data_IF_700849246583
#
_entry.id   IF_700849246583
#
_cell.length_a   1.000
_cell.length_b   1.000
_cell.length_c   1.000
_cell.angle_alpha   90.00
_cell.angle_beta   90.00
_cell.angle_gamma   90.00
#
_symmetry.space_group_name_H-M   'P 1'
#
loop_
_entity.id
_entity.type
_entity.pdbx_description
1 polymer ?
#
# COMPACT_ATOMS: atom_id res chain seq x y z
N UNK A 1 26.25 50.01 -27.77
CA UNK A 1 24.60 50.67 -27.85
C UNK A 1 24.28 49.94 -28.96
N UNK A 2 23.36 49.25 -27.93
CA UNK A 2 22.04 48.51 -28.99
C UNK A 2 22.33 46.89 -29.56
N UNK A 3 21.94 46.07 -29.03
CA UNK A 3 20.22 45.43 -28.63
C UNK A 3 19.66 45.22 -29.86
N UNK A 4 20.49 43.68 -30.51
CA UNK A 4 19.21 42.97 -31.08
C UNK A 4 18.72 41.91 -30.44
N UNK A 5 17.79 41.57 -29.38
CA UNK A 5 16.99 40.61 -29.55
C UNK A 5 17.42 39.09 -30.26
N UNK A 6 17.62 38.25 -29.59
CA UNK A 6 17.10 36.99 -30.17
C UNK A 6 16.61 36.07 -28.86
N UNK A 7 15.37 36.29 -28.29
CA UNK A 7 14.51 35.63 -27.71
C UNK A 7 14.69 33.87 -28.23
N UNK A 8 14.96 33.56 -26.99
CA UNK A 8 15.27 31.94 -26.89
C UNK A 8 14.75 31.43 -25.61
N UNK A 9 13.61 30.85 -25.72
CA UNK A 9 12.55 30.61 -24.27
C UNK A 9 13.51 29.54 -23.98
N UNK A 10 14.05 29.67 -22.68
CA UNK A 10 14.99 28.28 -21.52
C UNK A 10 13.82 28.94 -20.51
N UNK A 11 12.86 27.66 -20.86
CA UNK A 11 12.46 26.90 -19.36
C UNK A 11 12.15 25.50 -19.72
N UNK A 12 13.45 24.90 -18.72
CA UNK A 12 13.23 23.96 -18.13
C UNK A 12 14.47 24.25 -17.16
N UNK A 13 14.34 25.12 -15.97
CA UNK A 13 15.44 24.95 -15.05
C UNK A 13 14.46 23.61 -14.07
N UNK A 14 15.37 22.38 -14.35
CA UNK A 14 15.19 21.33 -13.30
C UNK A 14 16.41 21.53 -11.96
N UNK A 15 14.80 21.64 -11.30
CA UNK A 15 15.21 22.17 -9.86
C UNK A 15 15.78 20.74 -8.96
N UNK A 16 17.08 20.51 -9.31
CA UNK A 16 17.24 19.28 -8.21
C UNK A 16 17.87 19.84 -7.21
N UNK A 17 16.77 19.59 -5.78
CA UNK A 17 17.03 19.83 -4.92
C UNK A 17 18.29 19.27 -4.31
N UNK A 18 19.46 19.39 -4.05
CA UNK A 18 20.78 18.80 -3.50
C UNK A 18 21.33 19.30 -2.40
N UNK A 19 20.79 19.27 -1.19
CA UNK A 19 21.25 19.35 0.12
C UNK A 19 22.81 20.04 -0.29
N UNK A 20 23.69 21.13 0.23
CA UNK A 20 24.84 21.37 0.41
C UNK A 20 25.70 20.97 1.11
N UNK A 21 26.86 20.49 0.70
CA UNK A 21 28.06 20.18 1.12
C UNK A 21 28.60 19.55 2.40
N UNK A 22 28.95 18.49 2.03
CA UNK A 22 30.23 18.21 3.20
C UNK A 22 31.03 17.43 2.20
N UNK A 23 32.00 17.82 1.69
CA UNK A 23 33.51 17.18 0.86
C UNK A 23 33.93 16.10 2.00
N UNK A 24 33.23 14.77 1.26
CA UNK A 24 33.70 13.88 1.85
C UNK A 24 35.06 13.41 0.74
N UNK A 25 35.89 13.35 1.04
CA UNK A 25 37.53 12.76 0.06
C UNK A 25 36.79 11.00 0.15
N UNK A 26 35.94 10.61 -0.59
CA UNK A 26 36.08 9.28 -0.61
C UNK A 26 36.91 8.65 -1.74
N UNK A 27 37.50 7.29 -0.91
CA UNK A 27 38.16 6.80 -1.56
C UNK A 27 37.53 5.87 -3.11
N UNK A 28 37.83 6.35 -3.99
CA UNK A 28 37.15 5.97 -5.44
C UNK A 28 37.59 4.92 -5.98
N UNK A 29 38.05 3.88 -5.49
CA UNK A 29 38.52 2.48 -5.37
C UNK A 29 37.64 1.83 -4.64
N UNK A 30 37.83 2.19 -3.48
CA UNK A 30 36.09 1.27 -2.37
C UNK A 30 35.10 1.42 -2.48
N UNK A 31 34.80 2.88 -3.31
CA UNK A 31 33.13 2.97 -3.73
C UNK A 31 33.09 1.85 -5.09
N UNK A 32 34.24 1.99 -5.71
CA UNK A 32 33.67 1.07 -7.41
C UNK A 32 33.82 -0.25 -6.84
N UNK A 33 34.45 -0.80 -5.95
CA UNK A 33 34.38 -1.89 -5.51
C UNK A 33 32.96 -2.54 -4.68
N UNK A 34 32.49 -1.75 -4.16
CA UNK A 34 31.29 -1.65 -3.32
C UNK A 34 29.81 -1.76 -4.55
N UNK A 35 30.20 -0.97 -5.41
CA UNK A 35 29.26 -0.72 -6.64
C UNK A 35 28.98 -2.48 -7.68
N UNK A 36 30.42 -2.89 -8.04
CA UNK A 36 30.35 -4.15 -8.67
C UNK A 36 29.70 -5.09 -7.82
N UNK A 37 29.70 -5.36 -6.36
CA UNK A 37 29.07 -5.81 -5.17
C UNK A 37 27.46 -6.19 -5.20
N UNK A 38 27.07 -4.73 -5.32
CA UNK A 38 25.75 -4.66 -5.41
C UNK A 38 24.78 -4.93 -6.60
N UNK A 39 25.68 -4.53 -7.80
CA UNK A 39 25.28 -4.88 -9.13
C UNK A 39 25.19 -6.45 -9.53
N UNK A 40 26.38 -6.98 -8.87
CA UNK A 40 26.60 -8.65 -8.62
C UNK A 40 25.15 -9.13 -8.10
N UNK A 41 25.30 -8.78 -6.59
CA UNK A 41 24.11 -8.99 -5.53
C UNK A 41 22.31 -9.50 -6.51
N UNK A 42 22.48 -8.26 -7.35
CA UNK A 42 21.14 -8.06 -8.10
C UNK A 42 21.23 -8.60 -9.22
N UNK A 43 22.30 -8.91 -10.06
CA UNK A 43 22.34 -9.86 -11.23
C UNK A 43 22.15 -11.36 -10.90
N UNK A 44 22.48 -11.98 -9.67
CA UNK A 44 22.17 -13.15 -8.92
C UNK A 44 20.92 -13.54 -8.93
N UNK A 45 20.68 -12.38 -8.51
CA UNK A 45 18.93 -12.41 -8.17
C UNK A 45 18.03 -12.84 -8.99
N UNK A 46 18.40 -11.63 -9.87
CA UNK A 46 17.52 -11.28 -11.16
C UNK A 46 17.87 -13.10 -11.91
N UNK A 47 18.80 -13.28 -12.08
CA UNK A 47 18.69 -14.97 -12.81
C UNK A 47 19.00 -16.08 -12.01
N UNK A 48 18.30 -15.72 -10.88
CA UNK A 48 18.30 -17.24 -9.93
C UNK A 48 16.86 -17.80 -10.54
N UNK A 49 16.98 -19.40 -10.04
CA UNK A 49 15.59 -20.27 -10.31
C UNK A 49 14.42 -19.50 -9.48
N UNK A 50 14.92 -19.14 -7.71
CA UNK A 50 14.05 -19.03 -6.81
C UNK A 50 13.11 -17.73 -7.02
N UNK A 51 14.06 -16.92 -7.65
CA UNK A 51 13.51 -15.96 -8.11
C UNK A 51 12.29 -15.83 -9.47
N UNK A 52 12.49 -16.81 -9.96
CA UNK A 52 11.53 -17.15 -11.08
C UNK A 52 10.39 -17.97 -10.46
N UNK A 53 10.78 -18.99 -9.32
CA UNK A 53 9.26 -19.73 -8.96
C UNK A 53 8.71 -18.42 -8.04
N UNK A 54 9.24 -17.14 -7.65
CA UNK A 54 8.49 -16.12 -6.95
C UNK A 54 7.64 -15.71 -7.57
N UNK A 55 8.22 -15.07 -9.27
CA UNK A 55 7.65 -14.58 -10.19
C UNK A 55 6.26 -14.88 -10.72
N UNK A 56 6.60 -16.62 -10.57
CA UNK A 56 5.57 -17.69 -11.18
C UNK A 56 4.52 -17.21 -10.09
N UNK A 57 4.58 -17.24 -9.03
CA UNK A 57 3.79 -17.31 -7.71
C UNK A 57 2.64 -16.18 -7.79
N UNK A 58 3.49 -14.96 -8.17
CA UNK A 58 2.77 -13.61 -8.10
C UNK A 58 2.16 -13.47 -9.75
N UNK A 59 2.27 -13.96 -10.70
CA UNK A 59 1.73 -13.61 -11.65
C UNK A 59 0.29 -14.61 -11.37
N UNK A 60 0.83 -16.10 -11.06
CA UNK A 60 -0.61 -16.83 -10.30
C UNK A 60 -1.39 -16.29 -9.51
N UNK A 61 -1.05 -15.57 -8.49
CA UNK A 61 -1.92 -15.07 -7.73
C UNK A 61 -2.75 -13.97 -8.55
N UNK A 62 -1.84 -13.09 -8.79
CA UNK A 62 -2.67 -11.47 -9.92
C UNK A 62 -3.75 -11.84 -10.47
N UNK A 63 -3.34 -12.88 -11.52
CA UNK A 63 -3.97 -13.19 -12.24
C UNK A 63 -5.33 -14.16 -11.63
N UNK A 64 -5.52 -14.54 -10.37
CA UNK A 64 -6.57 -15.07 -9.79
C UNK A 64 -7.00 -14.30 -8.97
N UNK A 65 -6.72 -12.75 -8.88
CA UNK A 65 -7.28 -11.47 -8.35
C UNK A 65 -7.81 -11.18 -9.55
N UNK A 66 -7.53 -10.83 -10.49
CA UNK A 66 -8.15 -10.36 -11.67
C UNK A 66 -9.41 -11.05 -12.24
N UNK A 67 -9.10 -12.60 -12.34
CA UNK A 67 -10.35 -13.04 -12.26
C UNK A 67 -11.20 -13.31 -11.53
N UNK A 68 -10.91 -13.53 -9.94
CA UNK A 68 -11.76 -12.56 -9.15
C UNK A 68 -12.76 -11.85 -9.13
N UNK A 69 -12.28 -10.49 -9.46
CA UNK A 69 -12.76 -8.98 -9.67
C UNK A 69 -14.03 -9.40 -10.84
N UNK A 70 -13.49 -9.87 -11.70
CA UNK A 70 -14.11 -10.09 -12.79
C UNK A 70 -15.40 -10.62 -12.48
N UNK A 71 -15.57 -12.12 -11.98
CA UNK A 71 -16.87 -12.65 -11.70
C UNK A 71 -17.55 -11.89 -11.04
N UNK A 72 -16.57 -11.59 -9.89
CA UNK A 72 -17.63 -10.44 -8.49
C UNK A 72 -18.05 -9.08 -9.38
N UNK A 73 -17.59 -9.02 -10.67
CA UNK A 73 -18.20 -8.00 -11.61
C UNK A 73 -17.73 -6.45 -10.56
N UNK A 74 -16.28 -6.63 -10.41
CA UNK A 74 -15.94 -4.86 -9.88
C UNK A 74 -14.79 -4.76 -10.78
N UNK A 75 -15.66 -3.29 -11.39
CA UNK A 75 -14.97 -2.09 -12.42
C UNK A 75 -13.46 -2.39 -12.27
N UNK A 76 -12.42 -2.74 -12.96
CA UNK A 76 -10.85 -2.10 -13.06
C UNK A 76 -11.08 -0.20 -13.50
N UNK A 77 -10.61 0.34 -12.58
CA UNK A 77 -10.03 1.47 -13.11
C UNK A 77 -8.66 1.31 -12.94
N UNK A 78 -7.84 2.24 -14.06
CA UNK A 78 -6.13 2.18 -14.25
C UNK A 78 -5.86 3.53 -13.18
N UNK A 79 -4.45 2.97 -12.95
CA UNK A 79 -3.89 3.47 -11.05
C UNK A 79 -3.33 5.13 -11.56
N UNK A 80 -3.72 6.18 -10.71
CA UNK A 80 -3.12 7.75 -10.89
C UNK A 80 -1.86 7.76 -9.64
N UNK A 81 -0.78 7.95 -10.65
CA UNK A 81 0.62 8.46 -10.34
C UNK A 81 1.19 9.65 -9.73
N UNK A 82 0.29 10.42 -10.24
CA UNK A 82 0.35 11.85 -9.51
C UNK A 82 -1.00 12.47 -9.30
N UNK A 83 -1.11 13.64 -7.93
CA UNK A 83 -1.78 13.95 -8.23
C UNK A 83 -1.85 14.91 -7.23
N UNK A 84 -2.28 16.25 -6.70
CA UNK A 84 -2.55 17.02 -5.63
C UNK A 84 -2.51 16.84 -4.25
N UNK A 85 -3.26 15.43 -3.95
CA UNK A 85 -3.42 15.06 -2.83
C UNK A 85 -3.25 13.73 -2.71
N UNK A 86 -2.94 13.16 -1.76
CA UNK A 86 -2.61 11.67 -1.67
C UNK A 86 -2.91 11.18 -0.37
N UNK A 87 -3.17 10.05 0.26
CA UNK A 87 -3.37 9.30 1.57
C UNK A 87 -2.45 10.31 2.36
N UNK A 88 -2.44 11.28 4.03
CA UNK A 88 -1.96 11.54 4.73
C UNK A 88 -1.09 10.61 5.17
N UNK A 89 -1.65 9.61 5.41
CA UNK A 89 -0.68 8.33 6.54
C UNK A 89 -0.57 9.17 7.93
N UNK A 90 -0.90 8.10 8.42
CA UNK A 90 -1.14 8.03 10.32
C UNK A 90 0.31 7.87 10.81
N UNK A 91 1.42 7.80 9.85
CA UNK A 91 3.16 7.98 9.96
C UNK A 91 3.81 8.96 9.24
N UNK A 92 4.84 9.21 9.59
CA UNK A 92 5.51 9.79 8.91
C UNK A 92 6.62 9.44 7.68
N UNK A 93 6.47 9.63 6.70
CA UNK A 93 7.16 9.33 5.83
C UNK A 93 7.93 10.54 4.87
N UNK A 94 8.96 10.77 3.81
CA UNK A 94 8.71 12.00 2.80
C UNK A 94 8.39 11.60 1.66
N UNK A 95 7.95 13.31 1.93
CA UNK A 95 7.03 13.74 0.69
C UNK A 95 8.01 13.51 -0.71
N UNK A 96 7.46 12.88 -1.70
CA UNK A 96 7.84 12.62 -3.07
C UNK A 96 6.59 13.82 -3.68
N UNK A 97 7.66 15.12 -4.47
CA UNK A 97 7.01 16.04 -5.01
C UNK A 97 7.23 16.44 -5.96
N UNK A 98 6.97 17.16 -7.30
CA UNK A 98 6.81 17.83 -8.17
C UNK A 98 6.34 18.91 -8.82
N UNK A 99 6.81 19.86 -9.11
CA UNK A 99 5.78 21.30 -9.80
C UNK A 99 5.68 21.15 -11.04
N UNK A 100 4.78 20.93 -11.63
CA UNK A 100 4.27 20.88 -13.30
C UNK A 100 3.56 22.28 -13.47
N UNK A 101 3.59 22.94 -14.08
CA UNK A 101 3.06 24.20 -14.48
C UNK A 101 2.17 24.93 -13.69
N UNK A 102 3.27 25.50 -12.44
CA UNK A 102 2.89 25.99 -11.32
C UNK A 102 1.82 25.10 -10.11
N UNK A 103 1.65 24.10 -10.38
CA UNK A 103 0.83 23.37 -9.80
C UNK A 103 1.71 21.84 -8.73
N UNK A 104 1.66 22.36 -7.82
CA UNK A 104 2.40 21.04 -6.90
C UNK A 104 1.69 20.01 -6.96
N UNK A 105 2.42 18.77 -7.47
CA UNK A 105 1.69 17.44 -7.77
C UNK A 105 2.55 16.08 -6.96
N UNK A 106 1.90 15.57 -6.22
CA UNK A 106 2.37 14.35 -5.40
C UNK A 106 2.58 12.81 -5.86
N UNK A 107 3.19 12.15 -5.79
CA UNK A 107 3.56 10.45 -6.26
C UNK A 107 2.41 10.01 -4.95
N UNK A 108 1.81 9.39 -5.71
CA UNK A 108 0.27 8.32 -4.68
C UNK A 108 0.97 7.39 -4.03
N UNK A 109 0.54 7.82 -2.44
CA UNK A 109 1.29 6.86 -1.22
C UNK A 109 0.25 5.63 -1.46
N UNK A 110 -1.19 5.73 -1.67
CA UNK A 110 -2.40 5.07 -1.66
C UNK A 110 -3.23 5.88 -2.69
N UNK A 111 -4.38 5.01 -3.58
CA UNK A 111 -5.20 5.98 -4.28
C UNK A 111 -6.81 6.07 -3.61
N UNK A 112 -6.42 5.86 -2.08
CA UNK A 112 -7.64 5.77 -0.78
C UNK A 112 -9.07 7.29 -1.10
N UNK A 113 -8.28 8.30 -1.47
CA UNK A 113 -9.55 9.52 -1.80
C UNK A 113 -9.97 9.25 -3.31
N UNK A 114 -9.32 8.80 -4.39
CA UNK A 114 -9.65 8.79 -5.53
C UNK A 114 -10.50 7.13 -5.91
N UNK A 115 -10.47 6.14 -4.83
CA UNK A 115 -11.73 5.56 -4.71
C UNK A 115 -13.02 5.97 -4.62
N UNK A 116 -12.53 6.95 -3.25
CA UNK A 116 -13.85 6.95 -2.75
C UNK A 116 -14.95 8.34 -4.10
N UNK A 117 -13.95 8.94 -4.62
CA UNK A 117 -14.41 9.75 -5.25
C UNK A 117 -14.85 9.58 -6.68
N UNK A 118 -14.09 8.31 -7.18
CA UNK A 118 -14.40 7.55 -8.16
C UNK A 118 -15.80 6.60 -7.68
N UNK A 119 -16.27 6.57 -6.85
CA UNK A 119 -17.81 5.86 -6.60
C UNK A 119 -18.92 6.66 -6.73
N UNK A 120 -18.63 7.97 -6.94
CA UNK A 120 -19.62 9.51 -7.09
C UNK A 120 -20.65 8.96 -8.13
N UNK A 121 -20.11 8.46 -9.37
CA UNK A 121 -21.32 8.02 -10.34
C UNK A 121 -22.45 7.07 -9.39
N UNK A 122 -23.83 7.53 -10.09
CA UNK A 122 -24.70 6.38 -9.43
C UNK A 122 -25.07 5.23 -9.75
N UNK A 123 -24.49 4.80 -10.69
CA UNK A 123 -24.11 3.78 -11.74
C UNK A 123 -23.00 2.45 -10.92
N UNK A 124 -21.98 3.22 -10.76
CA UNK A 124 -20.83 2.77 -10.32
C UNK A 124 -21.12 2.10 -8.76
N UNK A 125 -20.71 0.87 -8.88
CA UNK A 125 -21.27 0.06 -7.51
C UNK A 125 -19.91 -0.25 -6.63
N UNK A 126 -19.02 -1.06 -7.26
CA UNK A 126 -17.66 -1.42 -7.02
C UNK A 126 -16.38 -1.42 -7.99
N UNK A 127 -15.30 -1.06 -7.10
CA UNK A 127 -13.90 -0.94 -8.05
C UNK A 127 -12.94 -1.37 -7.61
N UNK A 128 -12.00 -1.40 -8.33
CA UNK A 128 -10.69 -2.20 -7.70
C UNK A 128 -9.78 -1.70 -9.01
N UNK A 129 -8.27 -1.10 -8.24
CA UNK A 129 -7.32 -0.55 -8.87
C UNK A 129 -5.99 -1.55 -8.49
N UNK A 130 -5.22 -1.93 -9.51
CA UNK A 130 -3.67 -2.26 -9.10
C UNK A 130 -2.62 -1.22 -9.75
N UNK A 131 -2.17 -0.80 -8.49
CA UNK A 131 -1.86 0.83 -8.44
C UNK A 131 -0.31 0.60 -7.68
N UNK A 132 0.76 0.84 -8.52
CA UNK A 132 1.89 1.20 -7.81
C UNK A 132 2.15 2.61 -6.82
N UNK A 133 2.35 2.39 -5.89
CA UNK A 133 2.36 3.37 -4.62
C UNK A 133 3.90 3.65 -4.43
N UNK A 134 4.30 4.76 -4.06
CA UNK A 134 5.61 5.28 -3.77
C UNK A 134 5.03 6.21 -2.18
N UNK A 135 5.82 5.29 -1.37
CA UNK A 135 6.43 5.93 -0.05
C UNK A 135 7.61 5.96 0.57
N UNK A 136 8.11 7.40 0.37
CA UNK A 136 9.90 7.45 0.51
C UNK A 136 9.53 6.96 2.56
N UNK A 137 9.39 5.97 2.78
CA UNK A 137 9.44 5.23 3.98
C UNK A 137 11.16 5.65 4.79
N UNK A 138 11.56 5.70 6.34
CA UNK A 138 12.46 6.09 6.85
C UNK A 138 13.49 4.86 6.93
N UNK A 139 15.11 5.06 6.18
CA UNK A 139 16.03 4.21 6.80
C UNK A 139 15.99 2.73 7.79
N UNK A 140 15.42 3.39 8.86
CA UNK A 140 14.85 2.40 9.95
C UNK A 140 14.02 1.28 9.74
N UNK A 141 12.96 1.52 8.35
CA UNK A 141 11.66 0.76 8.07
C UNK A 141 12.34 -0.04 7.52
N UNK A 142 13.47 0.16 6.82
CA UNK A 142 13.98 -0.85 5.71
C UNK A 142 14.74 -2.27 6.48
N UNK A 143 14.77 -2.31 7.86
CA UNK A 143 15.13 -3.28 8.64
C UNK A 143 13.78 -4.81 8.77
N UNK A 144 13.08 -4.03 8.80
CA UNK A 144 11.47 -4.46 9.19
C UNK A 144 11.11 -5.82 8.49
N UNK A 145 11.49 -6.22 7.06
CA UNK A 145 11.15 -7.26 6.61
C UNK A 145 9.99 -6.78 5.40
N UNK A 146 9.18 -5.63 6.07
CA UNK A 146 8.07 -5.25 5.05
C UNK A 146 7.54 -4.10 4.30
N UNK A 147 8.64 -3.59 4.59
CA UNK A 147 8.70 -1.85 3.52
C UNK A 147 9.71 -2.18 2.46
N UNK A 148 8.86 -1.08 1.38
CA UNK A 148 9.61 -0.89 0.07
C UNK A 148 9.24 0.60 -0.35
N UNK A 149 10.08 1.29 -1.04
CA UNK A 149 10.23 2.77 -1.08
C UNK A 149 8.73 2.93 -2.62
N UNK A 150 8.74 1.53 -2.90
CA UNK A 150 8.12 1.37 -4.06
C UNK A 150 7.40 0.11 -4.10
N UNK A 151 5.94 -0.04 -4.14
CA UNK A 151 5.37 -1.42 -4.18
C UNK A 151 3.91 -1.19 -4.10
N UNK A 152 3.63 -2.17 -5.28
CA UNK A 152 2.37 -2.60 -5.78
C UNK A 152 1.08 -2.95 -4.63
N UNK A 153 -0.21 -2.08 -4.82
CA UNK A 153 -1.51 -2.31 -4.27
C UNK A 153 -2.62 -3.10 -4.87
N UNK A 154 -3.15 -3.92 -4.38
CA UNK A 154 -4.39 -4.15 -4.82
C UNK A 154 -5.60 -3.35 -3.98
N UNK A 155 -6.15 -2.27 -4.76
CA UNK A 155 -7.30 -1.41 -4.07
C UNK A 155 -8.27 -1.72 -4.50
N UNK A 156 -9.56 -1.94 -3.16
CA UNK A 156 -10.73 -1.75 -3.64
C UNK A 156 -11.78 -1.54 -3.31
N UNK A 157 -12.80 -0.54 -3.27
CA UNK A 157 -13.65 0.17 -3.05
C UNK A 157 -15.43 -0.29 -3.35
N UNK A 158 -15.98 -0.48 -2.36
CA UNK A 158 -17.50 -0.30 -2.95
C UNK A 158 -18.84 0.24 -2.24
N UNK A 159 -19.72 1.05 -3.17
CA UNK A 159 -20.99 1.47 -2.41
C UNK A 159 -21.96 0.96 -1.98
N UNK A 160 -22.34 1.73 -0.78
CA UNK A 160 -23.24 1.16 -0.02
C UNK A 160 -22.79 -0.47 0.71
N UNK A 161 -21.46 -0.54 1.17
CA UNK A 161 -21.19 -1.18 1.69
C UNK A 161 -20.43 -1.25 3.03
N UNK A 162 -20.61 -2.24 3.87
CA UNK A 162 -20.18 -2.61 5.51
C UNK A 162 -18.95 -3.17 5.28
N UNK A 163 -18.26 -3.37 6.61
CA UNK A 163 -17.13 -4.03 7.05
C UNK A 163 -17.47 -5.85 7.10
N UNK A 164 -18.59 -5.87 7.38
CA UNK A 164 -18.98 -7.67 6.92
C UNK A 164 -18.83 -7.76 5.54
N UNK A 165 -19.32 -6.69 4.69
CA UNK A 165 -18.92 -7.12 3.11
C UNK A 165 -17.99 -7.68 2.67
N UNK A 166 -17.18 -6.85 3.23
CA UNK A 166 -15.48 -6.86 3.18
C UNK A 166 -15.12 -8.36 3.84
N UNK A 167 -15.31 -8.74 4.94
CA UNK A 167 -14.97 -9.85 5.66
C UNK A 167 -15.07 -10.81 4.39
N UNK A 168 -16.42 -11.10 3.99
CA UNK A 168 -17.04 -12.22 3.36
C UNK A 168 -15.71 -12.07 1.80
N UNK A 169 -16.05 -11.15 1.24
CA UNK A 169 -15.11 -10.74 0.14
C UNK A 169 -13.57 -11.07 0.29
N UNK A 170 -13.27 -10.91 1.13
CA UNK A 170 -12.06 -11.00 1.47
C UNK A 170 -11.32 -12.07 1.52
N UNK A 171 -12.15 -12.92 1.99
CA UNK A 171 -11.90 -14.51 2.59
C UNK A 171 -11.84 -15.19 1.95
N UNK A 172 -13.31 -15.26 1.04
CA UNK A 172 -13.32 -15.82 -0.16
C UNK A 172 -12.22 -15.71 -1.25
N UNK A 173 -11.54 -14.27 -1.45
CA UNK A 173 -10.44 -13.89 -2.23
C UNK A 173 -9.38 -14.68 -1.85
N UNK A 174 -9.04 -14.77 -0.57
CA UNK A 174 -7.60 -15.28 0.01
C UNK A 174 -7.86 -16.76 0.08
N UNK A 175 -8.55 -17.23 -0.38
CA UNK A 175 -9.37 -18.74 -0.27
C UNK A 175 -8.64 -19.37 -1.37
N UNK A 176 -9.43 -18.44 -2.24
CA UNK A 176 -9.22 -18.67 -3.77
C UNK A 176 -7.64 -18.66 -4.30
N UNK A 177 -7.30 -17.59 -4.24
CA UNK A 177 -5.58 -16.79 -4.35
C UNK A 177 -4.74 -18.54 -3.74
N UNK A 178 -4.80 -18.57 -2.34
CA UNK A 178 -4.07 -20.03 -1.65
C UNK A 178 -4.19 -21.02 -2.65
N UNK A 179 -5.79 -21.61 -2.52
CA UNK A 179 -5.54 -23.22 -3.18
C UNK A 179 -5.55 -22.41 -4.81
N UNK A 180 -5.60 -22.10 -5.68
CA UNK A 180 -5.28 -21.70 -6.68
C UNK A 180 -3.76 -22.12 -6.78
N UNK A 181 -2.98 -20.78 -6.21
CA UNK A 181 -1.20 -21.19 -5.88
C UNK A 181 -0.81 -22.72 -5.59
N UNK A 182 -1.45 -22.98 -5.17
CA UNK A 182 -1.34 -24.67 -4.40
C UNK A 182 -1.58 -25.66 -5.63
N UNK A 183 -2.71 -25.54 -5.98
CA UNK A 183 -3.12 -26.17 -7.48
C UNK A 183 -2.20 -26.26 -9.10
N UNK A 184 -1.78 -24.50 -8.75
CA UNK A 184 -1.13 -24.42 -10.43
C UNK A 184 0.71 -24.33 -9.90
N UNK A 185 1.15 -23.87 -9.14
CA UNK A 185 2.17 -23.54 -8.82
C UNK A 185 3.30 -24.38 -7.88
N UNK A 186 2.41 -25.79 -8.05
CA UNK A 186 3.38 -27.00 -7.19
C UNK A 186 4.66 -27.03 -7.44
N UNK A 187 5.49 -26.94 -7.95
CA UNK A 187 6.99 -27.19 -8.83
C UNK A 187 7.41 -25.65 -7.85
N UNK A 188 6.94 -24.69 -8.33
CA UNK A 188 7.43 -23.28 -7.92
C UNK A 188 7.29 -23.20 -5.95
N UNK A 189 6.47 -23.68 -5.44
CA UNK A 189 6.36 -23.75 -3.91
C UNK A 189 7.66 -24.84 -3.23
N UNK A 190 7.51 -26.06 -4.44
CA UNK A 190 8.71 -27.19 -3.78
C UNK A 190 10.04 -26.75 -3.99
N UNK A 191 10.53 -25.93 -4.72
CA UNK A 191 11.61 -25.05 -5.41
C UNK A 191 11.93 -24.43 -3.86
N UNK A 192 11.17 -23.86 -3.45
CA UNK A 192 10.80 -22.79 -2.49
C UNK A 192 10.34 -23.21 -1.07
N UNK A 193 10.75 -24.74 -0.98
CA UNK A 193 10.53 -25.57 0.08
C UNK A 193 9.23 -25.17 1.15
N UNK A 194 7.78 -24.08 0.49
CA UNK A 194 6.75 -23.92 0.63
C UNK A 194 5.77 -24.47 0.88
N UNK A 195 4.78 -24.84 1.96
CA UNK A 195 3.44 -25.55 2.37
C UNK A 195 2.81 -24.24 2.75
N UNK A 196 1.56 -24.41 2.28
CA UNK A 196 0.59 -23.42 2.21
C UNK A 196 -0.48 -24.28 2.89
N UNK A 197 -1.45 -23.39 3.53
CA UNK A 197 -2.34 -23.88 4.46
C UNK A 197 -3.62 -23.16 3.86
N UNK A 198 -4.93 -23.88 3.14
CA UNK A 198 -6.28 -22.88 3.23
C UNK A 198 -6.95 -22.87 4.08
N UNK A 199 -6.98 -21.61 4.42
CA UNK A 199 -7.35 -21.14 6.10
C UNK A 199 -9.15 -21.48 5.64
N UNK A 200 -9.55 -21.29 6.67
CA UNK A 200 -11.25 -22.06 7.10
C UNK A 200 -12.01 -20.41 7.17
N UNK A 201 -13.23 -20.26 6.59
CA UNK A 201 -13.90 -18.73 6.96
C UNK A 201 -14.80 -19.64 8.28
N UNK A 202 -15.44 -18.38 9.76
CA UNK A 202 -15.04 -17.38 8.70
C UNK A 202 -13.86 -17.03 9.81
N UNK A 203 -12.71 -16.08 9.34
CA UNK A 203 -11.77 -15.87 9.70
C UNK A 203 -11.95 -15.21 11.36
N UNK A 204 -10.80 -15.49 12.16
CA UNK A 204 -11.19 -14.83 13.50
C UNK A 204 -10.82 -13.74 13.65
N UNK A 205 -11.80 -13.05 14.53
CA UNK A 205 -11.65 -11.45 14.68
C UNK A 205 -11.22 -10.81 15.94
N UNK A 206 -10.24 -10.31 15.79
CA UNK A 206 -9.52 -9.88 18.04
C UNK A 206 -9.32 -8.10 17.32
N UNK A 207 -9.85 -7.48 19.05
CA UNK A 207 -10.04 -5.87 18.68
C UNK A 207 -8.58 -5.13 19.39
N UNK A 208 -8.37 -4.30 18.97
CA UNK A 208 -6.77 -3.77 19.40
C UNK A 208 -7.24 -2.86 20.85
N UNK A 209 -8.97 -2.90 21.14
CA UNK A 209 -8.86 -2.54 22.98
C UNK A 209 -8.53 -3.74 23.64
N UNK A 210 -8.43 -4.86 22.87
CA UNK A 210 -8.02 -6.33 24.15
C UNK A 210 -6.08 -6.63 23.80
N UNK A 211 -5.58 -5.05 23.39
CA UNK A 211 -4.15 -4.88 23.42
C UNK A 211 -3.66 -5.02 25.03
N UNK A 212 -4.26 -4.98 26.48
CA UNK A 212 -3.82 -4.69 27.35
C UNK A 212 -2.76 -3.38 27.72
N UNK A 213 -2.45 -3.08 27.06
CA UNK A 213 -1.91 -2.10 26.67
C UNK A 213 -0.04 -1.51 25.99
N UNK A 214 -0.01 -2.50 25.28
CA UNK A 214 0.66 -3.18 24.01
C UNK A 214 0.26 -2.12 22.70
N UNK A 215 1.40 -1.53 22.38
CA UNK A 215 1.44 -0.95 21.15
C UNK A 215 0.49 -1.95 20.19
N UNK A 216 -0.10 -1.46 19.37
CA UNK A 216 -1.03 -1.76 17.96
C UNK A 216 -0.18 -2.69 17.45
N UNK A 217 0.88 -2.65 16.96
CA UNK A 217 2.13 -2.76 16.43
C UNK A 217 2.72 -4.35 17.41
N UNK A 218 2.92 -3.96 18.49
CA UNK A 218 3.23 -4.88 19.32
C UNK A 218 2.65 -6.11 19.25
N UNK A 219 1.66 -5.77 19.83
CA UNK A 219 0.19 -6.75 19.88
C UNK A 219 -0.35 -7.33 18.15
N UNK A 220 -0.42 -6.83 17.15
CA UNK A 220 -0.23 -7.38 15.76
C UNK A 220 0.95 -8.30 15.31
N UNK A 221 2.55 -8.32 15.89
CA UNK A 221 3.17 -9.34 15.62
C UNK A 221 2.87 -10.66 16.88
N UNK A 222 2.57 -10.11 17.66
CA UNK A 222 2.20 -11.04 18.65
C UNK A 222 1.04 -12.00 18.27
N UNK A 223 0.00 -11.75 17.89
CA UNK A 223 -0.97 -11.94 17.05
C UNK A 223 -0.89 -12.84 15.79
N UNK A 224 0.05 -12.36 15.42
CA UNK A 224 0.34 -12.67 13.86
C UNK A 224 1.28 -14.20 14.22
N UNK A 225 2.73 -13.94 15.16
CA UNK A 225 3.05 -15.18 15.34
C UNK A 225 3.09 -16.33 16.03
N UNK A 226 1.56 -16.14 16.40
CA UNK A 226 0.93 -17.45 16.92
C UNK A 226 -0.14 -18.21 16.45
N UNK A 227 -0.63 -17.41 15.64
CA UNK A 227 -1.41 -17.49 14.79
C UNK A 227 -0.94 -18.92 14.00
N UNK A 228 -1.87 -19.72 13.36
CA UNK A 228 -1.96 -20.45 12.27
C UNK A 228 -2.64 -19.97 11.00
N UNK A 229 -3.94 -19.13 11.30
CA UNK A 229 -4.25 -18.90 9.74
C UNK A 229 -4.48 -17.33 9.82
N UNK A 230 -5.05 -16.62 9.14
CA UNK A 230 -5.22 -15.40 8.74
C UNK A 230 -6.27 -14.79 9.51
N UNK A 231 -6.26 -13.80 10.04
CA UNK A 231 -6.95 -13.08 11.30
C UNK A 231 -7.30 -11.38 10.88
N UNK A 232 -8.75 -10.96 11.36
CA UNK A 232 -8.56 -9.61 11.68
C UNK A 232 -8.79 -9.09 13.05
N UNK A 233 -7.61 -7.88 13.02
CA UNK A 233 -7.74 -6.87 13.80
C UNK A 233 -8.40 -5.91 13.49
N UNK A 234 -9.30 -5.52 14.49
CA UNK A 234 -10.14 -4.44 14.36
C UNK A 234 -10.29 -3.36 15.59
N UNK A 235 -10.83 -2.30 14.75
CA UNK A 235 -10.98 -0.45 16.06
C UNK A 235 -9.45 -0.21 15.98
N UNK A 236 -8.93 0.25 15.54
CA UNK A 236 -7.96 1.34 15.50
C UNK A 236 -7.76 2.46 15.45
N UNK A 237 -7.44 3.44 15.97
CA UNK A 237 -7.24 5.07 15.75
C UNK A 237 -6.04 5.32 14.08
N UNK A 238 -7.09 5.64 13.34
CA UNK A 238 -6.69 5.97 11.96
C UNK A 238 -6.61 6.95 11.39
N UNK A 239 -6.60 7.38 9.84
CA UNK A 239 -6.62 8.72 9.20
C UNK A 239 -8.11 9.11 9.42
N UNK A 240 -8.04 10.62 8.87
CA UNK A 240 -9.32 11.32 9.05
C UNK A 240 -10.61 10.60 8.33
N UNK A 241 -10.28 9.67 7.04
CA UNK A 241 -11.42 9.34 6.33
C UNK A 241 -12.11 8.08 6.87
N UNK A 242 -10.91 7.19 7.68
CA UNK A 242 -11.98 6.03 8.19
C UNK A 242 -13.00 6.43 9.24
N UNK A 243 -13.98 6.00 8.79
CA UNK A 243 -15.25 5.93 9.96
C UNK A 243 -15.45 5.59 11.38
N UNK A 244 -15.84 6.56 12.37
CA UNK A 244 -15.88 6.11 13.54
C UNK A 244 -17.69 5.47 13.64
N UNK A 245 -17.97 4.74 14.47
CA UNK A 245 -18.74 4.47 15.32
C UNK A 245 -19.84 5.75 15.53
N UNK A 246 -20.95 5.82 15.17
CA UNK A 246 -21.89 7.06 15.04
C UNK A 246 -22.60 6.76 16.73
N UNK A 247 -22.51 5.64 17.03
CA UNK A 247 -23.34 5.35 18.65
C UNK A 247 -22.38 5.16 19.78
N UNK A 248 -20.94 4.96 18.79
CA UNK A 248 -19.81 4.46 20.01
C UNK A 248 -18.37 5.25 19.76
N UNK A 249 -18.61 6.61 20.14
CA UNK A 249 -17.25 7.58 19.86
C UNK A 249 -16.29 6.77 20.25
N UNK A 250 -15.17 6.79 19.39
CA UNK A 250 -13.87 6.52 19.29
C UNK A 250 -13.74 4.86 19.28
N UNK A 251 -14.55 4.11 18.52
CA UNK A 251 -14.67 3.13 18.05
C UNK A 251 -14.66 2.91 16.87
N UNK A 252 -13.56 2.65 16.18
CA UNK A 252 -13.67 3.03 14.57
C UNK A 252 -13.86 1.34 13.41
N UNK A 253 -14.31 1.72 12.45
CA UNK A 253 -15.52 0.75 11.33
C UNK A 253 -14.55 0.31 10.64
N UNK A 254 -12.81 0.41 10.97
CA UNK A 254 -11.81 -0.62 9.98
C UNK A 254 -11.46 -1.73 10.89
N UNK A 255 -10.47 -2.52 9.56
CA UNK A 255 -10.20 -3.50 9.84
C UNK A 255 -8.43 -3.91 9.02
N UNK A 256 -7.73 -4.42 9.60
CA UNK A 256 -7.10 -5.27 8.81
C UNK A 256 -6.74 -6.41 8.94
N UNK A 257 -6.33 -7.04 7.37
CA UNK A 257 -6.21 -9.02 7.28
C UNK A 257 -4.87 -9.09 7.96
N UNK A 258 -4.90 -9.96 9.08
CA UNK A 258 -3.08 -10.11 9.81
C UNK A 258 -2.50 -11.41 8.93
N UNK A 259 -1.67 -11.81 7.98
CA UNK A 259 -1.28 -13.43 7.93
C UNK A 259 -0.92 -13.32 9.34
N UNK A 260 -0.51 -14.84 9.21
CA UNK A 260 -0.15 -15.35 9.99
C UNK A 260 1.01 -15.57 10.22
N UNK A 261 1.80 -16.65 11.17
CA UNK A 261 3.61 -17.03 11.30
C UNK A 261 4.20 -15.87 11.57
N UNK A 262 3.82 -14.89 11.83
CA UNK A 262 4.56 -13.34 12.70
C UNK A 262 4.76 -12.56 10.77
N UNK A 263 4.03 -13.17 9.53
CA UNK A 263 3.77 -12.53 8.05
C UNK A 263 3.21 -10.82 8.49
N UNK A 264 2.53 -10.64 9.74
CA UNK A 264 1.54 -9.78 10.31
C UNK A 264 0.80 -8.79 9.08
N UNK A 265 0.24 -7.95 9.13
CA UNK A 265 -0.75 -6.81 8.39
C UNK A 265 -0.34 -7.39 6.71
N UNK A 266 -1.00 -7.89 5.84
CA UNK A 266 -1.25 -7.76 4.56
C UNK A 266 -2.14 -7.33 4.05
N UNK A 267 -3.58 -6.88 4.11
CA UNK A 267 -4.41 -5.42 3.93
C UNK A 267 -4.71 -4.65 5.30
N UNK A 268 -4.97 -3.39 4.61
CA UNK A 268 -5.62 -2.09 5.86
C UNK A 268 -6.90 -1.96 5.15
N UNK A 269 -7.91 -1.61 6.01
CA UNK A 269 -9.61 -1.26 5.35
C UNK A 269 -9.99 -0.79 6.42
N UNK A 270 -11.23 -0.56 5.95
CA UNK A 270 -12.50 0.36 6.82
C UNK A 270 -13.49 1.22 5.88
N UNK A 271 -14.88 1.08 6.85
CA UNK A 271 -15.71 1.92 6.18
C UNK A 271 -15.38 3.57 6.47
N UNK A 272 -15.76 3.82 5.30
CA UNK A 272 -15.33 5.26 5.33
C UNK A 272 -16.28 6.60 5.57
N UNK A 273 -15.78 7.56 5.90
CA UNK A 273 -16.06 8.78 6.34
C UNK A 273 -16.54 9.73 4.62
N UNK A 274 -18.01 10.21 5.45
CA UNK A 274 -18.41 10.88 3.63
C UNK A 274 -19.28 11.99 3.76
N UNK A 275 -19.14 12.09 5.76
CA UNK A 275 -20.08 13.27 6.04
C UNK A 275 -19.18 14.85 6.14
N UNK A 276 -18.93 15.82 5.53
CA UNK A 276 -18.02 16.92 5.43
C UNK A 276 -17.90 17.14 7.10
N UNK A 277 -18.90 17.75 7.63
CA UNK A 277 -18.33 18.08 9.32
C UNK A 277 -17.46 16.85 10.25
N UNK A 278 -17.76 15.81 9.88
CA UNK A 278 -17.21 14.78 10.58
C UNK A 278 -15.75 14.54 9.92
N UNK A 279 -15.64 14.62 8.64
CA UNK A 279 -14.10 14.82 8.35
C UNK A 279 -13.07 15.45 8.57
N UNK A 280 -13.84 17.42 9.31
CA UNK A 280 -13.00 18.03 9.33
C UNK A 280 -12.87 17.82 10.68
N UNK A 281 -13.90 17.41 11.66
CA UNK A 281 -13.56 17.00 12.63
C UNK A 281 -12.47 16.37 13.14
N UNK A 282 -12.38 15.13 12.27
CA UNK A 282 -11.11 14.51 12.45
C UNK A 282 -10.34 14.72 11.77
N UNK A 283 -10.24 15.68 10.93
CA UNK A 283 -8.95 16.11 10.18
C UNK A 283 -7.84 17.15 11.60
N UNK A 284 -8.70 17.65 12.21
CA UNK A 284 -8.41 18.34 13.22
C UNK A 284 -8.02 17.90 14.15
N UNK A 285 -8.36 16.30 14.30
CA UNK A 285 -8.46 15.81 15.79
C UNK A 285 -6.61 15.14 15.26
N UNK A 286 -6.60 14.61 14.02
CA UNK A 286 -5.24 14.34 13.56
C UNK A 286 -4.23 15.18 13.18
N UNK A 287 -4.49 16.14 13.33
CA UNK A 287 -4.02 17.60 12.81
C UNK A 287 -3.56 17.81 10.73
N UNK A 288 -4.54 17.01 9.97
CA UNK A 288 -4.51 16.91 9.10
C UNK A 288 -4.89 18.20 8.84
N UNK A 289 -4.19 19.01 7.72
CA UNK A 289 -5.01 20.71 7.00
C UNK A 289 -5.88 20.86 6.25
N UNK A 290 -7.02 21.23 6.02
CA UNK A 290 -7.79 21.16 5.27
C UNK A 290 -7.86 21.97 3.72
N UNK A 291 -6.85 23.01 3.95
CA UNK A 291 -6.68 23.30 2.50
C UNK A 291 -5.94 22.29 1.58
N UNK A 292 -5.39 21.32 2.11
CA UNK A 292 -4.49 20.66 0.59
C UNK A 292 -5.50 19.60 0.32
N UNK A 293 -6.63 19.17 0.98
CA UNK A 293 -7.83 18.75 0.80
C UNK A 293 -8.86 19.27 -0.05
N UNK A 294 -9.19 20.82 -0.20
CA UNK A 294 -10.04 21.28 -0.47
C UNK A 294 -11.08 21.04 -1.66
N UNK A 295 -10.22 20.32 -2.78
CA UNK A 295 -11.33 19.53 -3.20
C UNK A 295 -12.06 18.34 -3.07
N UNK A 296 -11.42 18.00 -2.45
CA UNK A 296 -12.10 16.47 -1.72
C UNK A 296 -12.94 16.99 -0.57
N UNK A 297 -12.90 18.11 0.12
CA UNK A 297 -14.04 18.39 1.15
C UNK A 297 -15.29 18.93 0.17
N UNK A 298 -14.95 19.85 -0.85
CA UNK A 298 -16.03 20.52 -1.29
C UNK A 298 -17.03 19.34 -2.01
N UNK A 299 -16.49 18.22 -2.55
CA UNK A 299 -17.13 17.20 -2.37
C UNK A 299 -17.98 16.47 -1.47
N UNK A 300 -17.48 16.36 -0.57
CA UNK A 300 -18.17 15.97 1.13
C UNK A 300 -18.89 16.65 1.58
N UNK A 301 -18.99 18.07 1.12
CA UNK A 301 -19.77 19.40 1.52
C UNK A 301 -21.31 19.33 0.29
N UNK A 302 -20.96 18.56 -0.69
CA UNK A 302 -21.95 19.03 -1.87
C UNK A 302 -22.68 17.36 -1.78
N UNK A 303 -22.11 16.74 -0.48
CA UNK A 303 -23.04 15.23 -0.38
C UNK A 303 -22.91 14.33 -1.63
N UNK A 304 -21.70 14.41 -2.62
CA UNK A 304 -21.27 13.65 -3.49
C UNK A 304 -20.35 12.61 -2.64
N UNK A 305 -19.75 12.43 -2.02
CA UNK A 305 -19.35 11.58 -0.97
C UNK A 305 -20.16 10.27 -0.63
N UNK A 306 -20.64 8.95 -1.29
CA UNK A 306 -21.60 7.90 -0.77
C UNK A 306 -20.72 6.99 -0.20
N UNK A 307 -21.35 6.66 1.05
CA UNK A 307 -21.18 6.01 2.10
C UNK A 307 -20.65 4.43 1.31
N UNK A 308 -19.59 4.07 1.75
CA UNK A 308 -18.37 3.19 1.26
C UNK A 308 -17.65 2.11 2.59
N UNK A 309 -17.42 1.22 1.97
CA UNK A 309 -16.47 0.45 2.46
C UNK A 309 -15.36 -0.50 1.41
N UNK A 310 -14.23 -0.58 2.34
CA UNK A 310 -13.19 -1.44 1.38
C UNK A 310 -11.53 -1.13 2.01
N UNK A 311 -10.53 -1.67 0.70
CA UNK A 311 -8.94 -1.76 1.58
C UNK A 311 -8.45 -2.05 0.47
N UNK A 312 -6.81 -2.07 1.15
CA UNK A 312 -5.93 -1.94 -0.13
C UNK A 312 -4.99 -3.24 0.83
N UNK A 313 -4.44 -4.24 -0.14
CA UNK A 313 -3.43 -4.90 0.19
C UNK A 313 -2.30 -5.10 -0.91
N UNK A 314 -1.36 -4.85 -0.09
CA UNK A 314 0.17 -5.21 -0.79
C UNK A 314 0.73 -6.40 -1.74
N UNK A 315 1.00 -6.31 -3.10
CA UNK A 315 1.44 -7.45 -3.72
C UNK A 315 2.35 -8.32 -3.24
N UNK A 316 3.28 -7.23 -2.68
CA UNK A 316 4.71 -8.12 -2.71
C UNK A 316 4.24 -8.41 -1.15
N UNK A 317 3.85 -8.00 0.31
CA UNK A 317 3.23 -8.54 1.17
C UNK A 317 2.43 -10.18 0.91
N UNK A 318 1.76 -9.56 0.21
CA UNK A 318 0.66 -11.13 0.07
C UNK A 318 1.71 -12.33 -0.76
N UNK A 319 3.07 -11.90 -1.63
CA UNK A 319 3.18 -12.85 -2.47
C UNK A 319 4.67 -13.08 -1.37
N UNK A 320 5.15 -12.36 -0.34
CA UNK A 320 5.65 -12.65 0.79
C UNK A 320 5.50 -13.60 1.55
N UNK A 321 4.03 -13.42 2.04
CA UNK A 321 3.18 -14.66 2.57
C UNK A 321 3.21 -15.95 1.72
N UNK A 322 2.47 -15.80 0.45
CA UNK A 322 2.41 -17.06 -0.39
C UNK A 322 3.73 -17.93 -0.68
N UNK A 323 5.41 -17.98 -0.50
CA UNK A 323 6.35 -17.92 -1.25
C UNK A 323 7.15 -17.94 0.06
N UNK A 324 6.85 -17.54 1.58
CA UNK A 324 7.66 -18.12 2.45
C UNK A 324 8.96 -17.44 3.30
N UNK A 325 9.16 -16.28 2.08
CA UNK A 325 9.85 -15.34 2.03
C UNK A 325 10.36 -14.30 3.73
N UNK A 326 11.19 -14.27 3.67
CA UNK A 326 10.91 -13.28 5.23
C UNK A 326 11.21 -11.83 4.93
N UNK A 327 11.45 -10.93 4.19
CA UNK A 327 11.25 -9.69 3.18
C UNK A 327 10.88 -9.75 1.96
N UNK A 328 10.04 -8.46 2.27
CA UNK A 328 9.41 -7.95 0.92
C UNK A 328 9.81 -7.34 -0.10
N UNK A 329 11.41 -7.20 -0.43
CA UNK A 329 12.83 -7.46 -1.06
C UNK A 329 12.97 -8.76 -1.67
N UNK A 330 12.99 -9.99 -1.15
CA UNK A 330 13.38 -10.72 -1.46
C UNK A 330 11.88 -11.26 -2.90
N UNK A 331 11.08 -10.37 -2.99
CA UNK A 331 9.96 -10.81 -3.67
C UNK A 331 9.70 -10.27 -4.49
N UNK A 332 10.06 -8.88 -4.61
CA UNK A 332 10.18 -7.88 -5.62
C UNK A 332 11.38 -7.56 -6.58
N UNK A 333 11.26 -8.04 -7.87
CA UNK A 333 12.55 -8.24 -8.94
C UNK A 333 13.08 -6.82 -8.56
N UNK A 334 13.24 -6.12 -8.78
CA UNK A 334 13.98 -4.36 -8.56
C UNK A 334 13.21 -3.77 -7.43
N UNK A 335 13.30 -4.05 -5.96
CA UNK A 335 12.50 -3.62 -4.84
C UNK A 335 13.40 -2.27 -4.60
N UNK A 336 13.32 -1.88 -3.59
CA UNK A 336 13.94 -0.58 -3.10
C UNK A 336 13.41 -0.32 -2.17
N UNK A 337 14.32 -1.17 -0.99
CA UNK A 337 14.16 -1.12 0.68
C UNK A 337 14.72 0.35 0.79
N UNK A 338 14.22 0.95 1.61
CA UNK A 338 14.37 2.28 2.26
C UNK A 338 15.96 2.20 3.37
N UNK A 339 17.17 3.00 2.79
CA UNK A 339 18.05 2.44 3.34
C UNK A 339 19.22 2.05 2.88
N UNK A 340 18.71 1.18 1.67
CA UNK A 340 19.96 0.35 0.76
C UNK A 340 20.28 0.89 -0.58
N UNK A 341 21.47 0.67 -1.15
CA UNK A 341 21.86 1.18 -2.84
C UNK A 341 20.46 0.70 -3.38
N UNK A 342 20.20 1.71 -4.20
CA UNK A 342 19.47 1.38 -5.30
C UNK A 342 20.11 1.29 -6.51
N UNK A 343 20.31 -0.07 -7.14
CA UNK A 343 20.63 -0.26 -8.24
C UNK A 343 20.02 0.07 -9.81
N UNK A 344 18.65 -0.56 -9.61
CA UNK A 344 17.75 0.02 -10.92
C UNK A 344 16.58 0.49 -10.86
#
# INVERSE_FOLDING_TARGET
>A
MKDEILKKDEKLKTVLVYEKGREFREDKEHEHLLEHEHLSKAIEKISSKEMDAVLRIQSCALKTIHDFMYEKKVLQLMPVMLSPITDPLCHSVYDACITYCGQKLQLTKSMILHKQMALISPERKAIYIVSPNIRLEKEDSGKSGRHLIEFSQVDFEFKDAKKEDIFEFMEELMIRIISRVKDECKDELEILGRELMVPKTPFKRFSTKDSKGMSIREFEEKLSAMAAEPFWLLDHEREFYDKEDPEKPRTYLNYDLIYPQGFGEGLSGGEREHEYKIILERMARAGTKPEAYKEYLELAKQGLLHKTAGAGFGVERLVRFLTGKTHVADVALFGKTPGEKIVF
#
